data_IF_959022191407
#
_entry.id   IF_959022191407
#
_cell.length_a   1.000
_cell.length_b   1.000
_cell.length_c   1.000
_cell.angle_alpha   90.00
_cell.angle_beta   90.00
_cell.angle_gamma   90.00
#
_symmetry.space_group_name_H-M   'P 1'
#
loop_
_entity.id
_entity.type
_entity.pdbx_description
1 polymer ?
#
# COMPACT_ATOMS: atom_id res chain seq x y z
N UNK A 1 9.53 -8.19 8.90
CA UNK A 1 8.81 -7.96 8.02
C UNK A 1 9.62 -8.15 6.41
N UNK A 2 9.33 -9.15 5.74
CA UNK A 2 9.92 -10.19 4.58
C UNK A 2 9.94 -9.70 3.31
N UNK A 3 11.01 -9.34 2.45
CA UNK A 3 11.79 -8.85 1.54
C UNK A 3 11.86 -10.42 0.64
N UNK A 4 10.90 -10.37 -0.46
CA UNK A 4 11.32 -11.68 -1.44
C UNK A 4 11.57 -10.97 -2.87
N UNK A 5 12.73 -11.42 -3.10
CA UNK A 5 13.05 -10.84 -4.58
C UNK A 5 13.51 -12.24 -5.70
N UNK A 6 13.52 -11.97 -6.94
CA UNK A 6 13.15 -13.08 -7.42
C UNK A 6 14.68 -13.31 -8.54
N UNK A 7 15.46 -14.53 -7.87
CA UNK A 7 16.61 -14.68 -9.03
C UNK A 7 15.48 -16.47 -8.96
N UNK A 8 15.26 -17.20 -10.38
CA UNK A 8 14.81 -18.40 -10.15
C UNK A 8 15.68 -19.34 -9.68
N UNK A 9 16.45 -19.51 -8.72
CA UNK A 9 17.06 -20.55 -8.72
C UNK A 9 17.91 -20.86 -7.18
N UNK A 10 18.00 -19.79 -6.04
CA UNK A 10 18.51 -19.59 -5.06
C UNK A 10 17.30 -19.84 -4.17
N UNK A 11 17.89 -20.77 -2.72
CA UNK A 11 17.11 -20.72 -1.79
C UNK A 11 16.88 -19.60 -0.96
N UNK A 12 15.87 -18.93 -0.82
CA UNK A 12 15.17 -17.78 -0.54
C UNK A 12 15.51 -18.04 1.17
N UNK A 13 16.78 -17.56 1.75
CA UNK A 13 17.17 -17.44 3.31
C UNK A 13 16.74 -16.47 3.72
N UNK A 14 15.27 -16.58 4.78
CA UNK A 14 14.54 -15.29 5.05
C UNK A 14 15.91 -14.95 6.05
N UNK A 15 16.26 -13.18 6.25
CA UNK A 15 16.73 -12.56 6.69
C UNK A 15 16.06 -11.72 7.90
N UNK A 16 16.45 -11.58 9.12
CA UNK A 16 15.37 -11.37 9.97
C UNK A 16 16.17 -9.93 10.37
N UNK A 17 15.19 -8.88 10.15
CA UNK A 17 15.30 -7.51 10.17
C UNK A 17 15.34 -7.70 11.79
N UNK A 18 16.11 -6.98 12.19
CA UNK A 18 15.73 -6.59 13.90
C UNK A 18 15.76 -4.96 14.18
N UNK A 19 14.07 -5.17 14.61
CA UNK A 19 13.57 -3.72 15.59
C UNK A 19 14.54 -3.24 16.69
N UNK A 20 15.20 -2.58 17.12
CA UNK A 20 16.36 -2.25 18.40
C UNK A 20 15.25 -1.53 19.29
N UNK A 21 14.51 -2.23 19.87
CA UNK A 21 13.96 -1.51 21.19
C UNK A 21 14.19 -0.39 21.79
N UNK A 22 13.73 1.16 22.48
CA UNK A 22 14.04 2.07 23.00
C UNK A 22 14.33 2.74 22.25
N UNK A 23 14.26 2.95 20.96
CA UNK A 23 14.30 4.05 19.39
C UNK A 23 13.10 4.25 18.96
N UNK A 24 12.93 5.99 18.31
CA UNK A 24 11.96 6.01 18.20
C UNK A 24 11.73 5.59 16.66
N UNK A 25 10.47 4.99 16.57
CA UNK A 25 9.97 4.39 15.56
C UNK A 25 10.26 4.84 13.99
N UNK A 26 10.62 6.47 13.47
CA UNK A 26 11.30 6.83 12.89
C UNK A 26 12.47 6.90 12.10
N UNK A 27 13.50 6.66 13.49
CA UNK A 27 15.05 6.11 13.60
C UNK A 27 15.33 4.78 12.74
N UNK A 28 14.11 3.64 13.44
CA UNK A 28 14.21 2.36 12.71
C UNK A 28 13.34 2.64 11.79
N UNK A 29 12.75 2.79 11.06
CA UNK A 29 12.40 3.22 9.45
C UNK A 29 13.41 3.78 8.67
N UNK A 30 14.09 4.70 9.43
CA UNK A 30 15.23 5.66 8.36
C UNK A 30 16.28 4.11 7.81
N UNK A 31 16.62 3.71 9.15
CA UNK A 31 17.50 2.72 9.14
C UNK A 31 17.11 2.04 8.64
N UNK A 32 15.77 1.31 8.32
CA UNK A 32 15.40 -0.16 7.25
C UNK A 32 15.60 0.56 5.92
N UNK A 33 15.19 2.34 5.33
CA UNK A 33 15.44 2.45 4.07
C UNK A 33 16.98 2.13 3.73
N UNK A 34 17.81 2.36 4.48
CA UNK A 34 19.20 2.79 4.35
C UNK A 34 19.41 1.21 4.14
N UNK A 35 19.08 0.57 4.50
CA UNK A 35 19.71 -0.84 4.72
C UNK A 35 19.03 -1.79 4.01
N UNK A 36 17.94 -1.80 3.11
CA UNK A 36 17.30 -2.14 2.04
C UNK A 36 18.12 -1.16 0.42
N UNK A 37 18.26 -0.26 0.77
CA UNK A 37 19.09 0.47 -0.69
C UNK A 37 20.76 0.13 -0.44
N UNK A 38 21.45 -0.47 0.79
CA UNK A 38 22.76 -0.60 0.56
C UNK A 38 22.44 -2.23 0.29
N UNK A 39 21.29 -3.13 0.39
CA UNK A 39 21.26 -4.61 -0.23
C UNK A 39 20.94 -4.16 -1.44
N UNK A 40 20.52 -3.44 -2.04
CA UNK A 40 19.99 -3.05 -3.67
C UNK A 40 21.14 -2.75 -4.40
N UNK A 41 22.20 -2.13 -3.65
CA UNK A 41 23.32 -1.85 -4.46
C UNK A 41 24.78 -3.23 -4.30
N UNK A 42 24.59 -4.08 -2.99
CA UNK A 42 25.34 -4.81 -2.96
C UNK A 42 25.06 -6.14 -3.99
N UNK A 43 23.94 -6.04 -4.49
CA UNK A 43 23.00 -7.02 -5.42
C UNK A 43 23.29 -6.19 -6.76
N UNK A 44 23.57 -5.07 -6.85
CA UNK A 44 23.88 -4.56 -8.29
C UNK A 44 22.18 -4.28 -8.81
N UNK A 45 21.32 -3.87 -7.97
CA UNK A 45 19.93 -3.98 -8.44
C UNK A 45 19.49 -2.23 -8.70
N UNK A 46 18.89 -1.85 -9.20
CA UNK A 46 18.27 -0.24 -8.93
C UNK A 46 16.76 -0.69 -8.19
N UNK A 47 16.78 0.34 -7.40
CA UNK A 47 15.56 0.16 -6.47
C UNK A 47 14.69 0.16 -7.26
N UNK A 48 14.32 1.05 -8.58
CA UNK A 48 13.11 0.51 -9.10
C UNK A 48 12.43 -0.50 -9.34
N UNK A 49 13.83 -1.79 -9.55
CA UNK A 49 13.05 -3.21 -10.40
C UNK A 49 13.22 -3.98 -8.34
N UNK A 50 13.10 -3.48 -7.59
CA UNK A 50 13.20 -4.05 -6.48
C UNK A 50 11.27 -3.15 -5.69
N UNK A 51 10.90 -5.12 -5.14
CA UNK A 51 9.31 -4.80 -5.09
C UNK A 51 9.81 -5.02 -3.24
N UNK A 52 9.35 -4.04 -2.19
CA UNK A 52 8.80 -3.86 -0.94
C UNK A 52 7.30 -4.52 -0.42
N UNK A 53 7.05 -5.51 0.53
CA UNK A 53 5.74 -6.04 0.68
C UNK A 53 5.65 -5.78 1.75
N UNK A 54 4.66 -5.17 2.17
CA UNK A 54 4.14 -4.79 3.78
C UNK A 54 2.80 -5.45 3.89
N UNK A 55 2.80 -6.11 5.69
CA UNK A 55 1.98 -6.76 5.72
C UNK A 55 0.06 -5.80 6.28
N UNK A 56 0.71 -4.09 6.33
CA UNK A 56 -0.63 -3.81 5.84
C UNK A 56 -0.75 -2.25 5.62
N UNK A 57 -1.41 -1.86 4.61
CA UNK A 57 -0.98 -0.55 3.44
C UNK A 57 -1.09 0.75 4.76
N UNK A 58 -1.26 0.86 5.75
CA UNK A 58 -1.05 1.40 6.68
C UNK A 58 0.47 2.38 6.77
N UNK A 59 1.03 1.35 7.01
CA UNK A 59 3.04 1.28 6.42
C UNK A 59 3.32 2.00 5.37
N UNK A 60 2.90 1.74 3.79
CA UNK A 60 3.23 2.68 3.30
C UNK A 60 3.21 4.26 3.16
N UNK A 61 2.70 4.64 3.87
CA UNK A 61 2.94 6.07 3.54
C UNK A 61 4.49 6.53 4.47
N UNK A 62 4.53 5.66 5.56
CA UNK A 62 5.57 5.59 6.86
C UNK A 62 7.03 5.40 6.20
N UNK A 63 6.53 4.01 5.30
CA UNK A 63 7.69 3.40 4.44
C UNK A 63 8.29 4.64 3.21
N UNK A 64 7.26 5.14 2.22
CA UNK A 64 7.85 5.54 1.51
C UNK A 64 8.26 7.07 1.87
N UNK A 65 7.36 7.71 3.52
CA UNK A 65 8.36 8.62 3.57
C UNK A 65 10.23 8.71 4.61
N UNK A 66 10.02 7.52 5.04
CA UNK A 66 11.20 7.07 5.45
C UNK A 66 12.04 6.44 4.16
N UNK A 67 12.05 6.08 3.08
CA UNK A 67 12.84 6.29 2.00
C UNK A 67 12.94 8.13 1.30
N UNK A 68 12.29 8.76 0.87
CA UNK A 68 12.11 9.85 0.76
C UNK A 68 13.88 11.01 1.56
N UNK A 69 13.00 10.56 2.90
CA UNK A 69 14.17 11.22 3.53
C UNK A 69 15.70 10.46 4.17
N UNK A 70 15.53 9.37 4.28
CA UNK A 70 16.70 8.78 4.81
C UNK A 70 17.81 8.10 3.42
N UNK A 71 16.98 8.35 2.17
CA UNK A 71 18.03 7.35 1.01
C UNK A 71 17.63 8.90 -0.27
N UNK A 72 16.09 8.38 -0.50
CA UNK A 72 16.38 9.89 -1.71
C UNK A 72 15.87 8.91 -3.15
N UNK A 73 15.84 9.32 -4.60
CA UNK A 73 16.28 8.78 -5.47
C UNK A 73 14.68 8.47 -6.17
N UNK A 74 15.02 7.19 -6.43
CA UNK A 74 14.33 6.25 -7.41
C UNK A 74 13.95 5.17 -5.96
N UNK A 75 12.25 4.89 -6.34
CA UNK A 75 11.89 4.46 -5.11
C UNK A 75 11.50 3.00 -5.39
N UNK A 76 11.85 2.21 -4.48
CA UNK A 76 11.28 0.60 -4.62
C UNK A 76 9.58 0.39 -4.99
N UNK A 77 9.16 -0.24 -5.24
CA UNK A 77 7.98 -0.43 -5.50
C UNK A 77 7.62 -1.25 -4.28
N UNK A 78 7.18 -0.20 -3.12
CA UNK A 78 6.65 -0.18 -1.95
C UNK A 78 5.03 -0.34 -1.75
N UNK A 79 4.83 -2.08 -1.48
CA UNK A 79 3.32 -2.23 -1.44
C UNK A 79 2.41 -3.59 -0.69
N UNK A 80 1.51 -3.73 -0.35
CA UNK A 80 1.14 -4.69 0.19
C UNK A 80 0.52 -5.96 -0.83
N UNK A 81 0.52 -6.63 -0.24
CA UNK A 81 0.21 -8.15 -0.67
C UNK A 81 -1.00 -7.74 -1.35
N UNK A 82 -2.39 -7.63 -1.51
CA UNK A 82 -3.32 -6.92 -2.09
C UNK A 82 -3.29 -6.13 -2.93
N UNK A 83 -2.29 -5.41 -3.15
CA UNK A 83 -2.62 -4.27 -4.17
C UNK A 83 -1.40 -4.73 -5.39
N UNK A 84 -0.14 -5.70 -4.59
CA UNK A 84 0.76 -6.29 -5.65
C UNK A 84 0.20 -7.30 -6.08
N UNK A 85 -1.22 -7.86 -5.74
CA UNK A 85 -2.10 -8.66 -6.42
C UNK A 85 -3.11 -8.23 -7.39
N UNK A 86 -3.62 -6.72 -7.25
CA UNK A 86 -3.85 -6.36 -7.87
C UNK A 86 -3.36 -5.52 -9.35
N UNK A 87 -1.76 -5.51 -8.77
CA UNK A 87 -0.95 -4.58 -10.12
C UNK A 87 -0.72 -5.64 -10.90
N UNK A 88 -0.47 -7.56 -10.71
CA UNK A 88 -0.79 -8.28 -11.57
C UNK A 88 -1.76 -8.68 -11.73
N UNK A 89 -3.00 -8.11 -11.17
CA UNK A 89 -4.21 -8.85 -11.63
C UNK A 89 -4.49 -8.78 -13.80
N UNK A 90 -3.78 -7.75 -13.97
CA UNK A 90 -3.85 -7.47 -15.63
C UNK A 90 -3.53 -8.58 -16.09
N UNK A 91 -2.37 -9.44 -15.51
CA UNK A 91 -1.82 -10.37 -16.22
C UNK A 91 -2.22 -11.97 -15.71
N UNK A 92 -3.48 -11.92 -14.93
CA UNK A 92 -3.96 -13.01 -14.54
C UNK A 92 -5.72 -13.21 -15.45
N UNK A 93 -5.77 -14.51 -15.58
CA UNK A 93 -7.01 -14.67 -15.95
C UNK A 93 -8.33 -14.24 -14.47
N UNK A 94 -8.86 -13.17 -15.27
CA UNK A 94 -9.85 -13.37 -14.19
C UNK A 94 -10.69 -14.64 -13.46
N UNK A 95 -9.98 -15.17 -11.99
CA UNK A 95 -10.75 -16.12 -11.86
C UNK A 95 -12.19 -15.69 -10.56
N UNK A 96 -13.32 -15.92 -11.15
CA UNK A 96 -14.47 -15.10 -10.14
C UNK A 96 -14.21 -15.04 -8.76
N UNK A 97 -14.25 -13.93 -8.09
CA UNK A 97 -14.03 -14.35 -6.64
C UNK A 97 -15.33 -14.42 -6.52
N UNK A 98 -16.05 -15.30 -5.55
CA UNK A 98 -17.05 -15.16 -4.75
C UNK A 98 -16.91 -14.09 -3.83
N UNK A 99 -18.42 -13.32 -3.92
CA UNK A 99 -18.40 -12.22 -2.86
C UNK A 99 -18.53 -12.14 -1.25
N UNK A 100 -17.71 -11.67 -1.08
CA UNK A 100 -17.76 -11.50 0.62
C UNK A 100 -19.24 -10.62 0.55
N UNK A 101 -20.46 -11.28 1.04
CA UNK A 101 -21.75 -10.58 1.39
C UNK A 101 -21.83 -9.52 0.13
N UNK A 102 -22.33 -9.68 -1.19
CA UNK A 102 -22.57 -9.07 -2.33
C UNK A 102 -23.29 -7.37 -2.02
N UNK A 103 -23.74 -7.24 -1.03
CA UNK A 103 -24.42 -6.09 -0.16
C UNK A 103 -23.07 -5.22 0.34
N UNK A 104 -21.66 -5.78 0.79
CA UNK A 104 -21.30 -5.04 1.72
C UNK A 104 -19.83 -4.05 1.13
N UNK A 105 -19.65 -4.41 -0.25
CA UNK A 105 -18.24 -4.23 -0.82
C UNK A 105 -16.93 -4.72 -0.30
N UNK A 106 -15.89 -4.30 -1.03
CA UNK A 106 -14.53 -4.68 -0.32
C UNK A 106 -13.82 -4.07 0.48
N UNK A 107 -13.21 -5.04 1.42
CA UNK A 107 -13.17 -4.32 2.78
C UNK A 107 -11.74 -3.12 1.99
N UNK A 108 -11.51 -1.96 2.96
CA UNK A 108 -10.88 -0.96 2.57
C UNK A 108 -8.96 -1.82 2.18
N UNK A 109 -8.15 -1.28 1.19
CA UNK A 109 -6.68 -2.12 1.29
C UNK A 109 -6.05 -1.37 2.16
N UNK A 110 -6.28 -0.02 2.74
CA UNK A 110 -5.93 1.07 3.91
C UNK A 110 -4.17 1.58 2.96
N UNK A 111 -4.59 1.68 1.61
CA UNK A 111 -3.77 2.35 0.47
C UNK A 111 -4.90 3.49 0.26
N UNK A 112 -4.53 4.76 0.60
CA UNK A 112 -5.35 5.84 0.38
C UNK A 112 -5.33 6.45 -0.97
N UNK A 113 -4.72 6.42 -1.82
CA UNK A 113 -4.98 6.35 -2.99
C UNK A 113 -5.62 5.64 -3.88
N UNK A 114 -5.72 4.20 -3.41
CA UNK A 114 -7.12 2.74 -3.92
C UNK A 114 -7.98 2.97 -3.43
N UNK A 115 -8.48 3.08 -2.16
CA UNK A 115 -9.30 3.53 -1.65
C UNK A 115 -10.00 4.43 -1.47
N UNK A 116 -9.11 5.41 -2.32
CA UNK A 116 -10.52 6.70 -2.94
C UNK A 116 -10.63 6.52 -4.33
N UNK A 117 -9.75 5.92 -5.27
CA UNK A 117 -10.47 5.35 -6.26
C UNK A 117 -11.35 4.09 -6.68
N UNK A 118 -11.78 3.98 -5.67
CA UNK A 118 -12.62 2.64 -5.10
C UNK A 118 -13.59 3.40 -4.45
N UNK A 119 -13.76 4.46 -3.68
CA UNK A 119 -14.51 5.13 -3.25
C UNK A 119 -15.53 5.81 -4.56
N UNK A 120 -14.28 6.31 -4.94
CA UNK A 120 -14.88 7.26 -6.35
C UNK A 120 -15.89 6.74 -7.28
N UNK A 121 -15.55 5.62 -7.91
CA UNK A 121 -16.11 4.82 -8.73
C UNK A 121 -17.10 4.01 -7.93
N UNK A 122 -17.25 3.85 -6.56
CA UNK A 122 -18.59 3.20 -5.98
C UNK A 122 -19.38 4.53 -5.96
N UNK A 123 -19.37 5.94 -5.08
CA UNK A 123 -19.99 6.90 -5.24
C UNK A 123 -20.30 6.95 -6.89
N UNK A 124 -19.57 7.08 -7.69
CA UNK A 124 -19.73 7.74 -9.25
C UNK A 124 -21.08 6.31 -9.96
N UNK A 125 -20.86 5.35 -9.42
CA UNK A 125 -22.30 4.11 -9.82
C UNK A 125 -23.41 4.44 -9.42
N UNK A 126 -23.63 5.45 -8.13
CA UNK A 126 -25.08 6.08 -7.98
C UNK A 126 -25.02 6.72 -8.90
N UNK A 127 -26.52 7.98 -9.04
CA UNK A 127 -27.21 8.33 -9.86
C UNK A 127 -26.60 10.00 -8.94
N UNK A 128 -27.04 9.88 -7.98
CA UNK A 128 -26.37 11.40 -6.55
C UNK A 128 -25.43 11.59 -6.57
N UNK A 129 -24.66 10.45 -6.74
CA UNK A 129 -23.01 10.79 -6.56
C UNK A 129 -22.49 11.56 -8.03
N UNK A 130 -23.11 10.93 -8.83
CA UNK A 130 -22.27 11.76 -10.50
C UNK A 130 -23.09 13.16 -10.89
N UNK A 131 -24.60 13.30 -10.15
CA UNK A 131 -25.01 14.48 -9.91
C UNK A 131 -24.27 15.65 -9.04
N UNK A 132 -23.98 14.92 -7.55
CA UNK A 132 -22.99 15.61 -7.24
C UNK A 132 -21.66 16.58 -7.69
N UNK A 133 -21.29 15.40 -7.83
CA UNK A 133 -19.36 15.57 -8.50
C UNK A 133 -19.63 16.35 -9.93
N UNK A 134 -20.84 16.56 -10.14
CA UNK A 134 -21.02 17.45 -11.68
C UNK A 134 -21.39 19.04 -10.64
N UNK A 135 -22.27 18.94 -10.00
CA UNK A 135 -22.97 20.67 -9.20
C UNK A 135 -21.83 20.96 -8.63
N UNK A 136 -20.50 20.22 -7.75
CA UNK A 136 -19.67 20.56 -6.69
C UNK A 136 -18.45 19.47 -6.86
N UNK A 137 -17.71 19.69 -7.57
CA UNK A 137 -16.58 18.72 -8.26
C UNK A 137 -15.77 18.43 -6.39
N UNK A 138 -15.49 19.77 -5.91
CA UNK A 138 -14.41 20.03 -4.92
C UNK A 138 -15.17 19.53 -3.47
N UNK A 139 -16.56 19.54 -3.16
CA UNK A 139 -17.13 19.25 -2.07
C UNK A 139 -16.84 17.48 -2.06
N UNK A 140 -17.38 17.31 -3.37
CA UNK A 140 -17.47 15.65 -3.76
C UNK A 140 -16.03 14.99 -3.51
N UNK A 141 -15.04 15.78 -3.69
CA UNK A 141 -13.58 14.81 -3.42
C UNK A 141 -12.74 15.30 -2.13
N UNK A 142 -13.76 16.06 -1.13
CA UNK A 142 -13.63 16.28 -0.34
C UNK A 142 -14.26 15.27 0.47
N UNK A 143 -15.33 15.08 0.29
CA UNK A 143 -16.41 14.16 1.04
C UNK A 143 -15.66 12.43 0.70
N UNK A 144 -15.28 12.34 -0.34
CA UNK A 144 -14.26 10.93 -0.98
C UNK A 144 -12.77 10.79 0.25
N UNK A 145 -12.15 11.89 0.38
CA UNK A 145 -11.31 11.86 1.15
C UNK A 145 -11.51 11.53 2.74
N UNK A 146 -12.90 12.15 3.22
CA UNK A 146 -13.10 11.71 4.41
C UNK A 146 -14.31 10.36 4.53
N UNK A 147 -14.62 9.67 3.90
CA UNK A 147 -15.25 8.30 3.45
C UNK A 147 -13.77 7.62 4.02
N UNK A 148 -12.83 7.57 3.37
CA UNK A 148 -11.54 7.24 3.42
C UNK A 148 -11.06 7.24 4.73
N UNK A 149 -10.79 7.79 4.90
CA UNK A 149 -10.20 8.70 6.64
C UNK A 149 -10.91 7.98 7.50
N UNK A 150 -12.07 8.02 7.60
CA UNK A 150 -13.27 7.54 8.32
C UNK A 150 -13.62 6.07 8.20
N UNK A 151 -12.69 5.03 7.44
CA UNK A 151 -13.14 3.74 7.00
C UNK A 151 -11.63 3.19 7.71
N UNK A 152 -10.60 3.75 6.99
CA UNK A 152 -9.37 3.21 7.80
C UNK A 152 -9.43 3.89 9.31
N UNK A 153 -10.15 4.92 9.99
CA UNK A 153 -10.12 5.00 11.28
C UNK A 153 -10.95 3.63 11.92
N UNK A 154 -11.91 3.48 11.53
CA UNK A 154 -12.68 2.30 11.77
C UNK A 154 -11.76 0.67 11.51
N UNK A 155 -11.47 0.50 11.06
CA UNK A 155 -10.31 -0.39 10.87
C UNK A 155 -8.97 -0.53 11.86
N UNK A 156 -8.52 0.78 12.09
CA UNK A 156 -7.48 1.09 13.21
C UNK A 156 -8.07 0.27 14.95
N UNK A 157 -9.51 1.31 14.83
CA UNK A 157 -10.17 0.66 16.32
C UNK A 157 -10.66 -0.59 16.48
N UNK A 158 -11.06 -2.07 14.89
CA UNK A 158 -11.48 -3.04 15.48
C UNK A 158 -10.24 -3.82 15.18
N UNK A 159 -9.07 -3.29 15.13
CA UNK A 159 -7.91 -3.97 15.65
C UNK A 159 -6.82 -3.84 16.46
N UNK A 160 -7.65 -2.97 17.77
CA UNK A 160 -6.89 -2.20 19.09
C UNK A 160 -8.36 -3.40 20.17
#
# INVERSE_FOLDING_TARGET
MTAIVSTENENLQPTTWLWAQGRPARDCWDEWARAVSGWCADNSLSARDVVVLLPVGALLPVARQAWARAVGGWFPQIETVPTLAQSLAWSREAKASVPVSAELGPAPTLDVVLDRLLVTQALSAQAWGRQWAQRDRRAFEHAVAQVVDCAHLWVRVAQA
#
